data_IF_069334155124
#
_entry.id   IF_069334155124
#
_cell.length_a   1.000
_cell.length_b   1.000
_cell.length_c   1.000
_cell.angle_alpha   90.00
_cell.angle_beta   90.00
_cell.angle_gamma   90.00
#
_symmetry.space_group_name_H-M   'P 1'
#
loop_
_entity.id
_entity.type
_entity.pdbx_description
1 polymer ?
#
# COMPACT_ATOMS: atom_id res chain seq x y z
N UNK A 1 29.76 -9.37 -25.55
CA UNK A 1 29.14 -9.75 -24.30
C UNK A 1 28.04 -9.38 -23.81
N UNK A 2 27.08 -8.87 -24.37
CA UNK A 2 26.23 -8.04 -23.47
C UNK A 2 24.91 -8.68 -23.61
N UNK A 3 24.59 -9.69 -24.53
CA UNK A 3 23.17 -10.07 -24.77
C UNK A 3 22.65 -11.09 -23.84
N UNK A 4 23.67 -11.26 -22.44
CA UNK A 4 23.51 -12.11 -21.94
C UNK A 4 22.91 -11.41 -20.01
N UNK A 5 23.08 -9.95 -20.13
CA UNK A 5 23.09 -9.44 -19.12
C UNK A 5 21.17 -8.69 -18.98
N UNK A 6 21.15 -7.86 -20.36
CA UNK A 6 19.70 -7.14 -20.45
C UNK A 6 18.73 -8.59 -20.30
N UNK A 7 19.11 -9.82 -20.18
CA UNK A 7 18.03 -11.19 -20.38
C UNK A 7 18.10 -11.30 -18.75
N UNK A 8 18.68 -11.19 -17.38
CA UNK A 8 18.95 -11.25 -16.66
C UNK A 8 18.24 -10.08 -15.73
N UNK A 9 18.14 -8.63 -16.20
CA UNK A 9 16.94 -7.81 -16.02
C UNK A 9 15.81 -7.76 -16.19
N UNK A 10 16.11 -8.43 -17.36
CA UNK A 10 14.34 -8.68 -17.39
C UNK A 10 13.67 -9.58 -16.57
N UNK A 11 14.76 -10.66 -16.41
CA UNK A 11 13.99 -11.49 -15.52
C UNK A 11 13.45 -11.26 -14.54
N UNK A 12 14.54 -10.78 -13.63
CA UNK A 12 14.23 -10.12 -12.48
C UNK A 12 12.84 -9.10 -12.10
N UNK A 13 12.76 -8.13 -13.22
CA UNK A 13 11.71 -7.44 -13.55
C UNK A 13 9.96 -8.15 -13.71
N UNK A 14 10.35 -9.46 -14.43
CA UNK A 14 9.20 -10.43 -14.54
C UNK A 14 8.79 -10.85 -12.92
N UNK A 15 9.99 -11.05 -12.50
CA UNK A 15 9.58 -11.51 -11.11
C UNK A 15 8.96 -10.69 -10.40
N UNK A 16 9.75 -9.75 -10.32
CA UNK A 16 9.29 -8.66 -9.34
C UNK A 16 7.60 -8.09 -9.57
N UNK A 17 7.35 -8.10 -11.08
CA UNK A 17 6.04 -8.31 -11.26
C UNK A 17 4.72 -8.89 -11.10
N UNK A 18 5.62 -10.29 -11.40
CA UNK A 18 4.28 -11.73 -11.15
C UNK A 18 4.46 -11.78 -8.94
N UNK A 19 5.78 -11.21 -8.55
CA UNK A 19 5.08 -11.77 -6.97
C UNK A 19 4.08 -10.36 -6.52
N UNK A 20 4.32 -8.85 -7.13
CA UNK A 20 3.45 -7.79 -6.96
C UNK A 20 1.92 -8.36 -7.04
N UNK A 21 1.48 -8.86 -8.10
CA UNK A 21 0.67 -9.17 -8.65
C UNK A 21 -0.11 -10.74 -8.64
N UNK A 22 0.56 -11.53 -7.65
CA UNK A 22 0.35 -12.30 -6.94
C UNK A 22 -0.07 -12.68 -6.02
N UNK A 23 0.14 -11.39 -4.93
CA UNK A 23 0.24 -11.66 -3.56
C UNK A 23 -0.55 -10.24 -3.55
N UNK A 24 -1.44 -9.90 -4.52
CA UNK A 24 -2.18 -8.25 -3.70
C UNK A 24 -2.80 -8.25 -2.91
N UNK A 25 -3.57 -9.07 -2.30
CA UNK A 25 -4.27 -9.08 -0.75
C UNK A 25 -3.35 -8.75 0.14
N UNK A 26 -2.06 -9.65 0.32
CA UNK A 26 -1.55 -9.48 1.40
C UNK A 26 -0.87 -8.25 1.74
N UNK A 27 -0.16 -7.54 0.01
CA UNK A 27 0.88 -6.67 -0.38
C UNK A 27 -0.24 -5.44 0.08
N UNK A 28 -1.79 -5.09 -0.52
CA UNK A 28 -2.84 -4.34 -0.06
C UNK A 28 -2.64 -4.23 1.38
N UNK A 29 -2.80 -5.28 2.07
CA UNK A 29 -3.67 -5.53 3.61
C UNK A 29 -1.97 -4.51 4.63
N UNK A 30 -0.93 -5.00 4.05
CA UNK A 30 0.53 -4.21 4.19
C UNK A 30 0.66 -2.87 4.38
N UNK A 31 -0.04 -2.47 2.92
CA UNK A 31 0.47 -1.24 2.95
C UNK A 31 -0.25 -0.33 3.65
N UNK A 32 -1.98 -0.35 3.68
CA UNK A 32 -2.46 0.03 4.27
C UNK A 32 -2.27 -0.07 5.82
N UNK A 33 -1.79 -1.01 6.65
CA UNK A 33 -1.61 -1.13 7.68
C UNK A 33 0.06 0.25 8.04
N UNK A 34 0.82 0.10 7.07
CA UNK A 34 2.23 0.94 7.31
C UNK A 34 1.72 2.61 7.26
N UNK A 35 0.82 2.68 5.86
CA UNK A 35 0.41 4.18 6.09
C UNK A 35 -0.73 4.34 7.07
N UNK A 36 -1.47 3.79 7.67
CA UNK A 36 -1.95 3.82 9.04
C UNK A 36 -1.12 3.71 10.39
N UNK A 37 -0.25 3.42 10.51
CA UNK A 37 0.59 3.51 11.67
C UNK A 37 1.79 4.36 11.57
N UNK A 38 2.20 4.87 10.56
CA UNK A 38 3.13 6.56 10.18
C UNK A 38 2.06 7.35 10.58
N UNK A 39 0.49 7.47 9.87
CA UNK A 39 -0.23 9.08 9.85
C UNK A 39 -1.34 8.88 11.23
N UNK A 40 -1.02 7.79 12.20
CA UNK A 40 -2.27 7.25 12.98
C UNK A 40 -2.50 8.79 13.60
N UNK A 41 -1.93 9.19 14.06
CA UNK A 41 -1.59 10.75 15.04
C UNK A 41 -1.94 11.86 13.99
N UNK A 42 -1.93 11.89 12.71
CA UNK A 42 -2.22 13.20 12.13
C UNK A 42 -3.64 13.65 11.92
N UNK A 43 -3.79 15.09 11.50
CA UNK A 43 -4.87 15.84 12.13
C UNK A 43 -6.23 14.89 11.85
N UNK A 44 -5.91 14.55 10.45
CA UNK A 44 -7.30 13.55 9.15
C UNK A 44 -7.49 12.85 9.70
N UNK A 45 -6.36 11.97 10.33
CA UNK A 45 -7.33 10.23 10.28
C UNK A 45 -7.18 10.14 12.00
N UNK A 46 -6.95 11.09 12.89
CA UNK A 46 -7.26 10.91 14.40
C UNK A 46 -8.54 11.30 14.61
N UNK A 47 -8.93 12.10 14.21
CA UNK A 47 -10.56 12.60 14.25
C UNK A 47 -11.41 10.79 13.97
N UNK A 48 -10.84 10.21 13.40
CA UNK A 48 -11.68 9.03 12.98
C UNK A 48 -11.46 7.83 13.32
N UNK A 49 -9.85 7.80 13.69
CA UNK A 49 -9.19 6.41 14.29
C UNK A 49 -8.76 6.33 15.18
N UNK A 50 -8.97 7.65 16.44
CA UNK A 50 -8.51 7.68 17.61
C UNK A 50 -6.82 6.99 18.11
N UNK A 51 -6.23 7.23 16.55
CA UNK A 51 -4.58 6.31 17.09
C UNK A 51 -4.48 4.92 16.61
N UNK A 52 -6.07 4.39 16.09
CA UNK A 52 -6.00 2.84 15.49
C UNK A 52 -5.46 2.52 14.13
N UNK A 53 -4.68 1.60 13.88
CA UNK A 53 -4.17 1.19 12.32
C UNK A 53 -5.51 0.34 11.57
N UNK A 54 -6.44 -0.34 12.15
CA UNK A 54 -7.07 -1.51 12.23
C UNK A 54 -8.40 -1.20 10.91
N UNK A 55 -7.77 -2.12 10.09
CA UNK A 55 -8.65 -2.24 8.34
C UNK A 55 -10.11 -1.48 8.72
N UNK A 56 -10.92 -2.64 9.91
CA UNK A 56 -12.20 -2.11 9.38
C UNK A 56 -12.52 -0.89 10.33
N UNK A 57 -12.30 -0.90 11.14
CA UNK A 57 -12.68 0.49 11.76
C UNK A 57 -12.41 2.26 10.59
N UNK A 58 -10.86 1.93 9.33
CA UNK A 58 -10.64 2.33 8.66
C UNK A 58 -12.24 2.47 7.71
N UNK A 59 -12.22 1.32 7.07
CA UNK A 59 -13.36 1.27 6.34
C UNK A 59 -14.67 2.02 6.86
N UNK A 60 -14.98 1.87 8.20
CA UNK A 60 -16.05 2.00 8.56
C UNK A 60 -16.10 3.38 9.09
N UNK A 61 -15.23 4.13 9.15
CA UNK A 61 -15.39 5.24 10.20
C UNK A 61 -14.46 6.88 9.43
N UNK A 62 -13.73 6.81 8.01
CA UNK A 62 -13.24 7.69 7.16
C UNK A 62 -14.36 7.52 6.19
N UNK A 63 -14.27 8.68 6.14
CA UNK A 63 -15.00 8.97 4.78
C UNK A 63 -14.29 9.58 3.38
N UNK A 64 -15.31 9.21 2.51
CA UNK A 64 -14.40 9.52 0.97
C UNK A 64 -14.75 10.73 0.60
N UNK A 65 -13.46 11.15 0.57
CA UNK A 65 -13.02 12.71 0.28
C UNK A 65 -12.73 13.21 -1.12
N UNK A 66 -13.81 14.66 -1.36
CA UNK A 66 -13.28 14.96 -2.72
C UNK A 66 -12.81 16.18 -2.28
N UNK A 67 -11.33 16.11 -3.56
CA UNK A 67 -10.58 17.77 -3.20
C UNK A 67 -12.18 18.51 -3.79
N UNK A 68 -12.25 19.62 -2.96
CA UNK A 68 -13.21 20.93 -3.29
C UNK A 68 -11.99 21.56 -3.90
N UNK A 69 -12.93 22.38 -5.05
CA UNK A 69 -11.81 23.49 -6.24
C UNK A 69 -12.39 24.41 -5.78
#
# INVERSE_FOLDING_TARGET
MSLCSDCIDRLDEIVLKDDLTSNVKQIQDEVLEEIHTLNANTEYLRCFLHGSSDKELFKKNVPMANMKM
#
